data_IF_448649586890
#
_entry.id   IF_448649586890
#
_cell.length_a   1.000
_cell.length_b   1.000
_cell.length_c   1.000
_cell.angle_alpha   90.00
_cell.angle_beta   90.00
_cell.angle_gamma   90.00
#
_symmetry.space_group_name_H-M   'P 1'
#
loop_
_entity.id
_entity.type
_entity.pdbx_description
1 polymer ?
#
# COMPACT_ATOMS: atom_id res chain seq x y z
N UNK A 1 27.14 -22.30 -9.16
CA UNK A 1 26.66 -21.13 -8.58
C UNK A 1 25.00 -21.55 -7.61
N UNK A 2 25.51 -21.26 -6.47
CA UNK A 2 24.69 -21.81 -5.06
C UNK A 2 23.38 -20.97 -5.57
N UNK A 3 22.17 -21.71 -5.47
CA UNK A 3 20.93 -21.21 -5.33
C UNK A 3 20.16 -20.77 -4.02
N UNK A 4 20.94 -20.42 -3.51
CA UNK A 4 20.62 -20.58 -1.86
C UNK A 4 20.41 -19.54 -0.99
N UNK A 5 20.59 -18.17 -1.88
CA UNK A 5 20.00 -16.35 -1.27
C UNK A 5 18.57 -16.46 -1.28
N UNK A 6 17.67 -16.78 -0.74
CA UNK A 6 16.85 -16.68 -0.63
C UNK A 6 16.90 -15.53 0.55
N UNK A 7 16.30 -14.44 0.09
CA UNK A 7 17.02 -12.99 0.78
C UNK A 7 15.74 -13.08 2.11
N UNK A 8 16.39 -12.63 3.04
CA UNK A 8 15.73 -12.59 4.48
C UNK A 8 14.40 -11.74 4.17
N UNK A 9 14.38 -11.06 2.99
CA UNK A 9 13.64 -10.01 2.81
C UNK A 9 11.92 -9.97 2.63
N UNK A 10 12.24 -11.41 2.12
CA UNK A 10 10.94 -11.96 1.42
C UNK A 10 10.69 -11.15 -0.42
N UNK A 11 9.42 -10.73 -0.70
CA UNK A 11 9.54 -9.22 -2.12
C UNK A 11 10.10 -8.33 -1.64
N UNK A 12 11.15 -8.33 -2.25
CA UNK A 12 11.53 -6.36 -2.35
C UNK A 12 11.17 -5.35 -3.18
N UNK A 13 10.94 -3.71 -3.23
CA UNK A 13 10.16 -3.05 -4.15
C UNK A 13 10.59 -3.34 -5.42
N UNK A 14 12.30 -3.90 -5.66
CA UNK A 14 12.57 -3.86 -7.33
C UNK A 14 11.50 -5.06 -7.59
N UNK A 15 11.90 -6.08 -6.91
CA UNK A 15 10.70 -7.53 -6.99
C UNK A 15 9.15 -7.04 -7.76
N UNK A 16 8.80 -6.23 -6.98
CA UNK A 16 7.24 -5.90 -7.14
C UNK A 16 7.25 -5.39 -8.00
N UNK A 17 8.13 -4.04 -8.47
CA UNK A 17 7.97 -3.68 -9.82
C UNK A 17 8.27 -4.15 -11.23
N UNK A 18 9.15 -5.51 -10.74
CA UNK A 18 9.45 -6.36 -11.79
C UNK A 18 8.40 -7.38 -12.27
N UNK A 19 6.84 -7.58 -11.00
CA UNK A 19 6.25 -8.67 -11.32
C UNK A 19 5.11 -7.91 -11.54
N UNK A 20 5.08 -6.55 -12.00
CA UNK A 20 3.83 -5.65 -12.33
C UNK A 20 3.36 -6.38 -13.70
N UNK A 21 2.32 -6.08 -13.73
CA UNK A 21 1.41 -7.23 -14.90
C UNK A 21 2.21 -8.33 -15.49
N UNK A 22 2.66 -8.96 -14.59
CA UNK A 22 3.15 -10.52 -14.82
C UNK A 22 2.41 -11.38 -14.17
N UNK A 23 2.01 -11.29 -12.35
CA UNK A 23 1.32 -11.84 -11.33
C UNK A 23 0.58 -11.17 -10.67
N UNK A 24 -0.13 -11.80 -9.88
CA UNK A 24 -0.70 -11.24 -8.71
C UNK A 24 -0.16 -11.56 -7.60
N UNK A 25 0.18 -10.08 -6.77
CA UNK A 25 0.63 -10.38 -5.20
C UNK A 25 -0.77 -10.54 -4.33
N UNK A 26 -0.82 -11.51 -2.95
CA UNK A 26 -1.47 -11.06 -2.34
C UNK A 26 -1.01 -10.46 -0.97
N UNK A 27 -2.11 -9.79 -0.76
CA UNK A 27 -1.31 -8.64 0.44
C UNK A 27 -2.84 -8.90 1.39
N UNK A 28 -1.94 -8.59 2.86
CA UNK A 28 -3.03 -8.72 3.78
C UNK A 28 -2.46 -7.78 4.85
N UNK A 29 -4.02 -6.80 5.90
CA UNK A 29 -3.54 -5.74 6.53
C UNK A 29 -3.41 -6.84 7.76
N UNK A 30 -2.82 -6.99 8.44
CA UNK A 30 -2.98 -7.46 10.21
C UNK A 30 -2.72 -6.65 11.10
N UNK A 31 -3.91 -7.02 12.45
CA UNK A 31 -3.93 -6.28 13.30
C UNK A 31 -2.89 -7.16 14.66
N UNK A 32 -2.32 -8.54 14.71
CA UNK A 32 -2.15 -9.33 15.12
C UNK A 32 -0.28 -9.88 14.87
N UNK A 33 0.38 -9.97 15.54
CA UNK A 33 1.46 -11.25 15.33
C UNK A 33 1.11 -12.32 14.96
N UNK A 34 0.16 -13.38 15.29
CA UNK A 34 -0.84 -14.56 15.04
C UNK A 34 -1.51 -14.37 13.87
N UNK A 35 -1.84 -13.43 13.53
CA UNK A 35 -2.42 -12.91 11.80
C UNK A 35 -1.37 -12.94 10.94
N UNK A 36 -0.75 -12.24 10.92
CA UNK A 36 0.72 -12.32 10.56
C UNK A 36 1.15 -13.70 10.44
N UNK A 37 1.46 -14.63 11.55
CA UNK A 37 2.01 -15.94 11.10
C UNK A 37 1.43 -16.84 10.63
N UNK A 38 0.38 -16.21 10.60
CA UNK A 38 -1.14 -17.17 9.92
C UNK A 38 -0.86 -16.51 8.08
N UNK A 39 -1.16 -15.53 8.09
CA UNK A 39 -0.73 -15.03 6.61
C UNK A 39 0.10 -15.50 5.80
N UNK A 40 1.51 -16.01 6.36
CA UNK A 40 2.97 -15.94 5.88
C UNK A 40 3.06 -17.62 5.62
N UNK A 41 2.41 -18.51 6.84
CA UNK A 41 2.34 -19.94 6.53
C UNK A 41 1.01 -20.33 5.30
N UNK A 42 -0.01 -19.02 5.29
CA UNK A 42 -1.01 -19.56 4.07
C UNK A 42 -0.18 -18.81 2.78
N UNK A 43 0.61 -18.43 2.60
CA UNK A 43 1.61 -18.06 1.75
C UNK A 43 1.35 -17.04 1.21
N UNK A 44 1.04 -15.32 1.98
CA UNK A 44 0.67 -13.97 1.77
C UNK A 44 1.92 -13.34 1.68
N UNK A 45 2.66 -12.52 0.14
CA UNK A 45 3.58 -12.31 0.18
C UNK A 45 4.01 -10.52 0.41
N UNK A 46 2.97 -9.72 0.81
CA UNK A 46 2.71 -8.31 1.13
C UNK A 46 1.70 -8.49 2.73
N UNK A 47 2.67 -7.83 3.66
CA UNK A 47 1.83 -8.28 4.56
C UNK A 47 1.96 -6.08 5.14
N UNK A 48 0.95 -5.67 5.45
CA UNK A 48 0.10 -4.42 6.27
C UNK A 48 -0.21 -4.48 7.30
N UNK A 49 0.76 -3.30 7.91
CA UNK A 49 0.40 -3.01 9.32
C UNK A 49 0.13 -1.55 9.66
N UNK A 50 -0.51 -0.77 10.94
CA UNK A 50 0.07 0.48 11.13
C UNK A 50 1.16 0.86 11.93
N UNK A 51 1.85 1.37 11.91
CA UNK A 51 3.08 1.17 12.75
C UNK A 51 3.20 1.66 14.28
N UNK A 52 1.90 2.30 14.51
CA UNK A 52 1.36 1.88 16.11
C UNK A 52 1.66 0.61 16.63
N UNK A 53 1.08 -0.24 16.26
CA UNK A 53 0.42 -1.75 16.21
C UNK A 53 1.71 -2.54 16.47
N UNK A 54 3.12 -2.13 16.06
CA UNK A 54 4.31 -2.70 16.15
C UNK A 54 5.28 -1.84 16.42
N UNK A 55 5.28 -1.17 17.34
CA UNK A 55 6.07 -0.08 17.84
C UNK A 55 7.32 -0.55 18.84
N UNK A 56 7.14 -1.82 19.08
CA UNK A 56 7.91 -2.22 19.95
C UNK A 56 8.90 -3.36 19.64
N UNK A 57 8.30 -4.36 18.78
CA UNK A 57 8.66 -5.66 18.00
C UNK A 57 8.41 -6.26 16.34
N UNK A 58 8.86 -5.07 15.43
CA UNK A 58 8.95 -6.10 14.29
C UNK A 58 9.51 -7.24 14.47
N UNK A 59 8.41 -8.27 14.07
CA UNK A 59 8.46 -9.65 14.38
C UNK A 59 9.62 -10.00 13.02
N UNK A 60 10.89 -10.65 13.56
CA UNK A 60 11.88 -11.49 13.14
C UNK A 60 11.35 -12.68 12.80
N UNK A 61 9.82 -13.18 13.15
CA UNK A 61 8.86 -14.12 13.09
C UNK A 61 9.15 -14.04 11.47
N UNK A 62 8.10 -13.05 10.75
CA UNK A 62 7.57 -12.44 9.70
C UNK A 62 8.40 -12.00 8.55
N UNK A 63 9.72 -12.60 8.67
CA UNK A 63 10.63 -12.83 7.38
C UNK A 63 10.29 -13.62 6.41
N UNK A 64 11.10 -12.90 5.11
CA UNK A 64 10.58 -13.66 4.23
C UNK A 64 9.10 -13.24 3.65
N UNK A 65 8.53 -12.34 3.94
CA UNK A 65 7.30 -11.90 3.61
C UNK A 65 7.77 -10.20 3.49
N UNK A 66 6.99 -9.47 2.74
CA UNK A 66 7.21 -7.89 1.92
C UNK A 66 6.31 -7.49 3.27
N UNK A 67 6.89 -6.11 4.11
CA UNK A 67 6.35 -5.66 4.84
C UNK A 67 6.32 -4.43 4.57
N UNK A 68 4.82 -3.80 5.05
CA UNK A 68 4.47 -2.22 4.34
C UNK A 68 4.23 -1.62 5.79
N UNK A 69 4.29 -0.47 6.17
CA UNK A 69 3.89 -0.12 7.64
C UNK A 69 3.14 1.06 6.96
N UNK A 70 1.62 1.49 7.17
CA UNK A 70 1.17 2.62 7.19
C UNK A 70 0.63 3.70 8.29
N UNK A 71 1.34 4.81 7.71
CA UNK A 71 1.33 5.80 7.82
C UNK A 71 -0.72 5.86 7.83
N UNK A 72 -0.84 6.80 9.25
CA UNK A 72 -2.23 6.41 9.39
C UNK A 72 -2.25 8.56 8.90
N UNK A 73 -3.25 8.96 8.33
CA UNK A 73 -4.05 9.98 7.99
C UNK A 73 -4.45 10.45 9.51
N UNK A 74 -3.68 11.74 9.83
CA UNK A 74 -3.94 12.84 10.42
C UNK A 74 -3.26 12.77 11.99
N UNK A 75 -1.98 11.80 11.65
CA UNK A 75 -1.04 11.36 13.20
C UNK A 75 -0.17 12.05 12.42
N UNK A 76 0.47 12.59 11.37
CA UNK A 76 1.33 13.28 11.18
C UNK A 76 1.14 14.73 10.55
N UNK A 77 1.32 15.97 11.02
CA UNK A 77 0.73 17.32 10.73
C UNK A 77 1.65 17.81 9.44
N UNK A 78 2.39 16.96 9.16
CA UNK A 78 3.38 17.87 8.31
C UNK A 78 5.01 17.01 7.89
N UNK A 79 5.15 17.68 6.55
CA UNK A 79 5.96 16.38 5.57
C UNK A 79 7.33 16.12 5.97
N UNK A 80 7.88 16.53 7.29
CA UNK A 80 9.04 16.28 8.28
C UNK A 80 8.80 15.37 9.44
N UNK A 81 7.52 15.59 9.96
CA UNK A 81 7.38 14.51 10.81
C UNK A 81 6.23 13.08 10.12
N UNK A 82 6.20 13.11 8.67
CA UNK A 82 6.15 11.86 8.04
C UNK A 82 6.77 11.16 7.74
N UNK A 83 8.35 11.88 7.34
CA UNK A 83 9.71 11.54 7.09
C UNK A 83 10.39 11.28 8.09
N UNK A 84 10.13 11.78 9.35
CA UNK A 84 10.84 11.55 10.88
C UNK A 84 10.61 9.94 10.94
N UNK A 85 8.76 9.70 10.90
CA UNK A 85 8.36 8.47 11.19
C UNK A 85 8.74 7.35 10.21
N UNK A 86 8.69 7.95 8.50
CA UNK A 86 8.64 6.40 7.89
C UNK A 86 10.49 6.20 8.18
N UNK A 87 11.41 6.95 7.96
CA UNK A 87 12.88 6.93 8.74
C UNK A 87 12.82 5.69 9.71
N UNK A 88 12.09 6.33 10.30
CA UNK A 88 11.87 5.11 11.68
C UNK A 88 11.64 3.64 11.70
N UNK A 89 10.19 3.87 10.71
CA UNK A 89 9.34 2.50 10.72
C UNK A 89 10.62 1.59 9.66
N UNK A 90 10.91 2.24 8.52
CA UNK A 90 12.53 1.34 7.58
C UNK A 90 13.51 0.86 8.53
N UNK A 91 13.87 1.75 9.23
CA UNK A 91 15.12 1.04 10.23
C UNK A 91 14.49 0.09 11.25
N UNK A 92 13.09 -0.10 11.37
CA UNK A 92 12.32 -1.14 11.91
C UNK A 92 12.43 -1.97 11.70
N UNK A 93 12.21 -2.20 10.09
CA UNK A 93 12.48 -3.17 9.43
C UNK A 93 11.42 -2.97 8.18
N UNK A 94 10.93 -1.68 8.14
CA UNK A 94 9.76 -1.74 6.62
C UNK A 94 10.41 -1.80 5.45
N UNK A 95 9.78 -2.22 4.69
CA UNK A 95 9.79 -2.47 3.07
C UNK A 95 9.41 -1.24 2.17
N UNK A 96 8.46 -1.02 2.83
CA UNK A 96 7.85 -0.02 2.10
C UNK A 96 6.84 1.08 3.25
N UNK A 97 6.54 2.15 2.68
CA UNK A 97 5.48 3.16 3.52
C UNK A 97 4.55 3.38 2.76
N UNK A 98 3.25 2.67 3.70
CA UNK A 98 1.86 3.53 2.52
C UNK A 98 2.06 5.00 3.37
N UNK A 99 1.71 5.84 2.45
CA UNK A 99 1.06 7.66 2.81
C UNK A 99 0.49 8.07 2.11
N UNK A 100 -0.89 8.25 2.56
CA UNK A 100 -2.54 8.72 2.31
C UNK A 100 -2.62 10.44 2.07
N UNK A 101 -1.03 11.05 1.95
CA UNK A 101 -0.95 12.44 2.20
C UNK A 101 -1.03 12.89 1.00
N UNK A 102 -0.90 14.12 0.70
CA UNK A 102 -0.78 14.37 -0.77
C UNK A 102 0.63 14.51 -1.31
N UNK A 103 0.78 14.19 -2.91
CA UNK A 103 1.52 14.37 -3.48
C UNK A 103 3.17 14.85 -3.18
N UNK A 104 2.45 15.98 -2.66
CA UNK A 104 3.97 16.51 -2.16
C UNK A 104 4.63 16.34 -0.63
N UNK A 105 4.04 15.65 -0.15
CA UNK A 105 4.38 14.93 0.71
C UNK A 105 5.14 13.62 0.65
N UNK A 106 4.32 13.24 -0.39
CA UNK A 106 4.80 11.72 -1.13
C UNK A 106 6.45 12.02 -1.62
N UNK A 107 6.59 13.35 -2.49
CA UNK A 107 7.79 13.80 -3.26
C UNK A 107 9.08 13.96 -1.76
N UNK A 108 8.55 14.76 -1.01
CA UNK A 108 9.60 14.64 0.12
C UNK A 108 10.42 13.29 0.26
N UNK A 109 9.35 12.34 0.69
CA UNK A 109 9.49 10.69 1.28
C UNK A 109 10.43 10.30 0.22
N UNK A 110 9.78 10.17 -1.56
CA UNK A 110 10.63 9.52 -2.63
C UNK A 110 12.26 9.84 -2.41
N UNK A 111 12.91 11.54 -2.17
CA UNK A 111 13.40 12.08 -2.85
C UNK A 111 14.92 11.48 -1.74
N UNK A 112 14.49 11.27 -0.92
CA UNK A 112 14.92 10.64 0.57
C UNK A 112 14.78 9.22 0.35
N UNK A 113 14.42 8.62 -0.69
CA UNK A 113 14.55 7.42 -1.01
C UNK A 113 13.57 6.59 -0.15
N UNK A 114 12.46 7.11 0.44
CA UNK A 114 11.77 6.24 0.77
C UNK A 114 10.58 5.30 -0.16
N UNK A 115 10.19 4.06 -0.12
CA UNK A 115 9.15 3.48 -0.69
C UNK A 115 8.39 3.93 -0.44
N UNK A 116 7.85 4.46 -1.33
CA UNK A 116 6.20 4.90 -1.25
C UNK A 116 5.15 4.54 -1.44
N UNK A 117 4.03 4.08 -1.36
CA UNK A 117 2.60 3.64 -1.50
C UNK A 117 1.69 4.80 -1.82
N UNK A 118 1.18 5.15 -2.42
CA UNK A 118 0.26 6.43 -2.31
C UNK A 118 -0.82 5.82 -2.64
N UNK A 119 -2.07 6.60 -2.05
CA UNK A 119 -3.60 6.53 -1.94
C UNK A 119 -4.69 7.33 -3.09
N UNK A 120 -5.36 6.69 -3.91
CA UNK A 120 -6.11 7.02 -4.21
C UNK A 120 -7.55 6.26 -4.47
N UNK A 121 -8.44 7.05 -4.17
CA UNK A 121 -10.31 6.45 -4.69
C UNK A 121 -10.82 7.13 -3.41
N UNK A 122 -11.62 6.01 -2.70
CA UNK A 122 -12.11 6.16 -1.08
C UNK A 122 -10.93 6.19 -0.33
N UNK A 123 -11.11 7.27 0.44
CA UNK A 123 -10.40 7.47 1.62
C UNK A 123 -11.27 7.37 2.99
N UNK A 124 -10.98 6.55 3.93
CA UNK A 124 -11.93 6.29 5.07
C UNK A 124 -12.24 7.66 5.56
N UNK A 125 -11.07 8.36 6.57
CA UNK A 125 -10.85 9.75 7.03
C UNK A 125 -11.23 10.92 6.12
N UNK A 126 -11.64 11.03 5.00
CA UNK A 126 -11.90 12.02 4.12
C UNK A 126 -13.26 11.43 3.63
N UNK A 127 -14.31 11.11 4.13
CA UNK A 127 -15.80 10.41 3.22
C UNK A 127 -16.39 11.61 3.36
N UNK A 128 -16.18 12.50 3.98
CA UNK A 128 -17.27 13.88 4.06
C UNK A 128 -17.07 14.58 2.66
N UNK A 129 -15.93 14.69 2.07
CA UNK A 129 -15.40 15.20 0.73
C UNK A 129 -16.22 14.20 -0.24
N UNK A 130 -16.41 12.80 0.02
CA UNK A 130 -16.98 11.87 -1.43
C UNK A 130 -18.10 11.71 -1.21
N UNK A 131 -19.29 12.35 0.31
CA UNK A 131 -20.53 12.01 0.78
C UNK A 131 -20.74 10.69 1.10
N UNK A 132 -19.73 9.80 2.13
CA UNK A 132 -20.03 9.02 2.50
C UNK A 132 -19.25 7.83 2.04
N UNK A 133 -18.91 6.76 2.32
CA UNK A 133 -19.05 5.39 1.61
C UNK A 133 -19.44 4.91 0.46
N UNK A 134 -18.66 5.15 -0.05
CA UNK A 134 -18.60 4.87 -1.80
C UNK A 134 -17.97 4.99 -2.83
N UNK A 135 -18.26 4.49 -3.92
CA UNK A 135 -16.98 4.21 -4.61
C UNK A 135 -16.61 5.21 -5.43
N UNK A 136 -15.57 6.21 -5.44
CA UNK A 136 -14.87 7.26 -6.44
C UNK A 136 -14.50 6.76 -7.97
N UNK A 137 -15.26 8.01 -8.86
CA UNK A 137 -14.78 8.11 -10.18
C UNK A 137 -15.90 6.92 -10.96
N UNK A 138 -16.73 7.65 -10.80
CA UNK A 138 -18.13 6.68 -10.93
C UNK A 138 -19.23 7.87 -12.34
N UNK A 139 -18.52 9.12 -11.87
CA UNK A 139 -18.84 10.30 -13.19
C UNK A 139 -17.64 10.58 -13.80
N UNK A 140 -17.89 11.09 -14.59
CA UNK A 140 -16.47 11.36 -15.87
C UNK A 140 -15.42 12.28 -14.90
N UNK A 141 -15.61 13.54 -13.71
CA UNK A 141 -14.93 13.81 -13.49
C UNK A 141 -14.32 13.47 -12.33
N UNK A 142 -15.01 12.17 -11.81
CA UNK A 142 -14.09 12.28 -10.24
C UNK A 142 -13.33 11.14 -11.42
N UNK A 143 -13.68 11.02 -12.10
CA UNK A 143 -12.86 9.42 -12.88
C UNK A 143 -11.67 10.22 -13.08
N UNK A 144 -11.31 11.48 -13.82
CA UNK A 144 -10.56 12.33 -14.30
C UNK A 144 -10.07 12.87 -12.99
N UNK A 145 -10.15 13.10 -11.83
CA UNK A 145 -9.81 13.26 -11.12
C UNK A 145 -9.11 12.16 -10.45
N UNK A 146 -9.47 11.21 -9.94
CA UNK A 146 -8.73 9.79 -9.01
C UNK A 146 -7.25 9.76 -10.15
N UNK A 147 -7.61 9.81 -12.18
CA UNK A 147 -6.45 9.97 -13.09
C UNK A 147 -5.48 10.32 -12.65
N UNK A 148 -5.45 11.97 -12.56
CA UNK A 148 -4.86 12.68 -12.14
C UNK A 148 -3.87 12.73 -11.29
N UNK A 149 -4.95 12.60 -10.24
CA UNK A 149 -4.46 12.09 -8.59
C UNK A 149 -3.28 11.09 -8.47
N UNK A 150 -3.91 9.77 -9.47
CA UNK A 150 -2.50 9.08 -9.75
C UNK A 150 -1.46 9.36 -10.63
N UNK A 151 -1.60 9.70 -11.44
CA UNK A 151 -0.59 10.76 -12.24
C UNK A 151 0.89 11.46 -11.33
N UNK A 152 -0.25 12.35 -10.20
CA UNK A 152 0.41 13.36 -9.40
C UNK A 152 1.57 12.40 -8.62
N UNK A 153 0.61 11.22 -8.18
CA UNK A 153 1.25 10.23 -7.38
C UNK A 153 2.76 9.82 -8.40
N UNK A 154 2.89 9.26 -9.15
CA UNK A 154 3.52 8.52 -9.99
C UNK A 154 4.77 9.76 -10.54
N UNK A 155 4.25 10.95 -10.32
CA UNK A 155 4.99 11.88 -10.68
C UNK A 155 5.98 12.58 -9.21
N UNK A 156 5.51 12.22 -8.24
CA UNK A 156 5.68 12.28 -6.77
C UNK A 156 6.61 11.12 -6.66
N UNK A 157 7.41 10.35 -7.32
CA UNK A 157 8.18 9.03 -7.32
C UNK A 157 7.49 7.88 -6.30
N UNK A 158 6.00 8.19 -5.58
CA UNK A 158 5.63 7.06 -5.40
C UNK A 158 5.93 5.65 -7.06
N UNK A 159 6.29 4.53 -6.01
CA UNK A 159 6.32 3.47 -6.45
C UNK A 159 5.02 2.33 -6.72
N UNK A 160 4.31 2.55 -5.77
CA UNK A 160 3.23 2.25 -5.78
C UNK A 160 1.52 2.78 -5.47
N UNK A 161 0.43 2.12 -5.93
CA UNK A 161 -0.45 2.79 -5.28
C UNK A 161 -1.93 2.43 -4.97
N UNK A 162 -2.70 2.46 -4.06
CA UNK A 162 -3.74 1.50 -3.69
C UNK A 162 -4.73 1.98 -4.01
N UNK A 163 -5.59 1.71 -5.14
CA UNK A 163 -6.65 1.81 -5.58
C UNK A 163 -7.87 1.41 -4.64
N UNK A 164 -8.59 2.75 -4.11
CA UNK A 164 -9.68 1.84 -3.08
C UNK A 164 -11.12 2.52 -3.53
N UNK A 165 -11.70 0.70 -3.87
CA UNK A 165 -13.03 1.55 -4.01
C UNK A 165 -13.65 2.42 -5.76
N UNK A 166 -12.13 2.27 -6.02
CA UNK A 166 -12.35 2.91 -8.16
C UNK A 166 -13.27 1.71 -8.91
N UNK A 167 -13.79 2.24 -9.68
CA UNK A 167 -14.92 1.34 -10.56
C UNK A 167 -13.62 0.74 -11.11
N UNK A 168 -13.73 -0.47 -11.57
CA UNK A 168 -12.50 -1.20 -12.09
C UNK A 168 -12.47 -1.33 -13.66
N UNK A 169 -12.65 -0.44 -14.57
CA UNK A 169 -12.51 -0.16 -15.92
C UNK A 169 -11.56 1.34 -15.58
N UNK A 170 -12.19 2.42 -14.76
CA UNK A 170 -11.01 3.30 -14.53
C UNK A 170 -9.51 3.04 -14.09
N UNK A 171 -9.49 1.93 -12.75
CA UNK A 171 -8.49 1.22 -11.94
C UNK A 171 -7.54 0.54 -13.43
N UNK A 172 -8.10 -0.20 -13.93
CA UNK A 172 -7.44 -0.52 -15.08
C UNK A 172 -6.66 0.01 -16.18
N UNK A 173 -7.39 1.41 -16.55
CA UNK A 173 -6.59 1.94 -17.21
C UNK A 173 -5.15 3.00 -16.56
N UNK A 174 -5.80 3.07 -15.23
CA UNK A 174 -4.88 3.26 -14.21
C UNK A 174 -3.42 2.38 -14.56
N UNK A 175 -4.00 1.12 -13.93
CA UNK A 175 -2.83 0.14 -14.09
C UNK A 175 -1.72 0.31 -15.26
N UNK A 176 -2.47 0.18 -16.43
CA UNK A 176 -2.46 -0.23 -18.17
C UNK A 176 -1.42 0.85 -18.06
N UNK A 177 -1.55 2.03 -17.72
CA UNK A 177 -1.20 3.69 -18.45
C UNK A 177 -0.05 3.93 -17.22
N UNK A 178 0.13 3.63 -16.11
CA UNK A 178 1.39 4.43 -15.08
C UNK A 178 2.08 3.07 -14.78
N UNK A 179 3.31 3.64 -14.58
CA UNK A 179 4.30 2.83 -13.83
C UNK A 179 4.30 2.15 -12.47
N UNK A 180 3.29 2.66 -11.78
CA UNK A 180 2.62 2.28 -10.74
C UNK A 180 2.30 0.94 -10.50
N UNK A 181 2.71 0.19 -9.32
CA UNK A 181 2.54 -0.78 -8.68
C UNK A 181 1.41 -0.44 -8.27
N UNK A 182 -0.19 -1.35 -8.62
CA UNK A 182 -1.17 -1.00 -8.17
C UNK A 182 -1.75 -1.91 -7.46
N UNK A 183 -2.17 -1.41 -6.20
CA UNK A 183 -3.10 -2.32 -5.65
C UNK A 183 -4.31 -2.01 -5.17
N UNK A 184 -5.30 -3.39 -5.53
CA UNK A 184 -6.94 -3.00 -5.15
C UNK A 184 -6.74 -2.98 -3.68
N UNK A 185 -8.29 -2.19 -3.54
CA UNK A 185 -8.75 -2.69 -2.28
C UNK A 185 -10.48 -2.42 -2.51
N UNK A 186 -10.67 -3.51 -2.80
CA UNK A 186 -12.42 -2.58 -3.65
C UNK A 186 -12.49 -2.91 -5.09
N UNK A 187 -11.41 -2.84 -5.70
CA UNK A 187 -10.83 -1.98 -7.19
C UNK A 187 -10.99 -3.10 -8.04
N UNK A 188 -11.66 -4.38 -7.96
CA UNK A 188 -11.59 -5.66 -9.07
C UNK A 188 -10.34 -6.07 -9.18
N UNK A 189 -10.20 -7.12 -9.73
CA UNK A 189 -9.02 -8.06 -9.89
C UNK A 189 -7.79 -7.93 -10.83
N UNK A 190 -8.12 -6.85 -11.96
CA UNK A 190 -7.10 -6.65 -13.00
C UNK A 190 -5.87 -5.72 -12.45
N UNK A 191 -5.40 -5.66 -11.54
CA UNK A 191 -4.56 -4.85 -10.44
C UNK A 191 -3.41 -6.15 -10.36
N UNK A 192 -1.83 -5.22 -9.71
CA UNK A 192 -0.91 -6.04 -9.59
C UNK A 192 -0.83 -6.44 -8.34
N UNK A 193 -1.77 -5.99 -7.29
CA UNK A 193 -1.98 -6.79 -5.89
C UNK A 193 -3.41 -6.69 -5.66
N UNK A 194 -3.79 -7.91 -4.80
CA UNK A 194 -4.63 -8.08 -4.54
C UNK A 194 -5.01 -7.71 -2.46
N UNK A 195 -5.52 -6.81 -2.12
CA UNK A 195 -5.32 -6.45 -0.77
C UNK A 195 -6.57 -6.33 -0.10
N UNK A 196 -6.76 -6.96 0.93
CA UNK A 196 -8.10 -7.16 2.09
C UNK A 196 -7.39 -7.28 3.68
N UNK A 197 -8.13 -6.86 4.49
CA UNK A 197 -7.89 -6.71 5.81
C UNK A 197 -8.53 -8.08 6.66
N UNK A 198 -7.09 -9.05 7.74
CA UNK A 198 -7.62 -9.79 8.16
C UNK A 198 -8.89 -9.69 8.79
N UNK A 199 -9.91 -8.69 9.20
CA UNK A 199 -10.88 -8.99 9.82
C UNK A 199 -12.21 -9.07 8.77
N UNK A 200 -11.83 -8.82 7.59
CA UNK A 200 -12.80 -9.30 6.66
C UNK A 200 -12.75 -10.58 6.37
N UNK A 201 -11.41 -11.27 6.16
CA UNK A 201 -11.13 -12.83 6.02
C UNK A 201 -11.76 -13.11 6.87
N UNK A 202 -11.54 -12.83 7.99
CA UNK A 202 -11.61 -14.20 9.73
C UNK A 202 -13.11 -13.42 9.97
N UNK A 203 -14.20 -12.79 9.22
CA UNK A 203 -15.82 -12.63 9.58
C UNK A 203 -15.19 -11.59 10.75
N UNK A 204 -14.61 -10.91 11.47
CA UNK A 204 -14.62 -10.44 12.16
C UNK A 204 -15.37 -8.86 12.76
N UNK A 205 -15.91 -8.02 11.51
CA UNK A 205 -16.65 -7.35 10.91
C UNK A 205 -18.22 -7.98 10.43
N UNK A 206 -19.12 -7.63 11.37
CA UNK A 206 -20.46 -7.68 10.86
C UNK A 206 -21.26 -6.56 10.50
#
# INVERSE_FOLDING_TARGET
MNKNNSSNFGLTVFDLKKLKGKRKIKFVQIDTLEQGLAAKEAGIEMIGTSYEQFKTHFPKQLKGVHFQFGLRWGNQASAEEALRASMKAMNDGAQSIYCPMSPSVVEVLSREGIPVIAHAGLIPPKITLTGGYRAVGKSFDEAKMVWETAKRYESAGAFAIELEVVPGKLASEITKRTSLFTISLGSGSKRDAQYLFSADILGEKN
#
